data_IF_459031358678
#
_entry.id   IF_459031358678
#
_cell.length_a   1.000
_cell.length_b   1.000
_cell.length_c   1.000
_cell.angle_alpha   90.00
_cell.angle_beta   90.00
_cell.angle_gamma   90.00
#
_symmetry.space_group_name_H-M   'P 1'
#
loop_
_entity.id
_entity.type
_entity.pdbx_description
1 polymer ?
#
# COMPACT_ATOMS: atom_id res chain seq x y z
N UNK A 1 -49.52 9.04 -12.27
CA UNK A 1 -48.40 8.79 -11.60
C UNK A 1 -47.89 7.99 -12.66
N UNK A 2 -47.40 8.05 -13.62
CA UNK A 2 -47.47 7.34 -14.78
C UNK A 2 -46.55 7.99 -15.72
N UNK A 3 -45.60 9.00 -15.18
CA UNK A 3 -44.61 9.05 -16.51
C UNK A 3 -42.99 9.13 -16.28
N UNK A 4 -43.12 8.08 -14.84
CA UNK A 4 -41.50 7.70 -14.98
C UNK A 4 -41.28 6.28 -15.42
N UNK A 5 -42.11 5.64 -15.70
CA UNK A 5 -42.20 4.06 -16.19
C UNK A 5 -41.79 3.50 -17.38
N UNK A 6 -41.88 4.62 -18.06
CA UNK A 6 -41.72 4.66 -19.41
C UNK A 6 -40.13 5.27 -19.97
N UNK A 7 -39.46 5.95 -19.13
CA UNK A 7 -38.40 6.47 -19.61
C UNK A 7 -37.09 5.32 -19.85
N UNK A 8 -36.49 5.52 -21.50
CA UNK A 8 -35.48 4.59 -21.74
C UNK A 8 -34.40 4.91 -20.75
N UNK A 9 -33.04 4.01 -20.41
CA UNK A 9 -32.25 4.15 -19.42
C UNK A 9 -31.51 5.23 -19.72
N UNK A 10 -31.20 5.23 -21.05
CA UNK A 10 -30.95 7.13 -21.96
C UNK A 10 -31.21 8.04 -21.61
N UNK A 11 -32.65 8.08 -21.49
CA UNK A 11 -33.93 9.01 -21.39
C UNK A 11 -33.60 9.48 -19.83
N UNK A 12 -33.60 8.67 -18.69
CA UNK A 12 -33.06 8.93 -17.21
C UNK A 12 -31.77 8.93 -17.11
N UNK A 13 -31.17 8.92 -17.27
CA UNK A 13 -29.34 8.87 -17.61
C UNK A 13 -29.12 10.83 -18.23
N UNK A 14 -29.97 11.08 -19.54
CA UNK A 14 -30.13 12.57 -19.68
C UNK A 14 -31.10 13.56 -18.62
N UNK A 15 -31.71 12.77 -17.87
CA UNK A 15 -32.18 13.58 -16.98
C UNK A 15 -31.82 13.72 -15.87
N UNK A 16 -31.09 12.80 -15.38
CA UNK A 16 -30.22 12.66 -14.42
C UNK A 16 -28.99 13.55 -14.70
N UNK A 17 -28.45 13.55 -15.22
CA UNK A 17 -27.31 14.50 -15.88
C UNK A 17 -27.62 15.97 -15.81
N UNK A 18 -28.40 16.20 -15.90
CA UNK A 18 -29.24 17.75 -15.42
C UNK A 18 -29.76 18.07 -14.74
N UNK A 19 -29.59 17.05 -14.01
CA UNK A 19 -30.23 17.29 -12.27
C UNK A 19 -29.52 17.93 -11.32
N UNK A 20 -29.00 19.36 -10.89
CA UNK A 20 -28.15 19.73 -10.34
C UNK A 20 -27.67 18.85 -8.89
N UNK A 21 -28.66 18.22 -8.41
CA UNK A 21 -28.21 17.19 -7.37
C UNK A 21 -27.28 16.25 -7.52
N UNK A 22 -28.01 15.34 -8.70
CA UNK A 22 -26.62 14.34 -9.39
C UNK A 22 -25.48 15.22 -9.81
N UNK A 23 -25.98 15.93 -10.17
CA UNK A 23 -23.94 16.19 -10.95
C UNK A 23 -23.44 17.09 -9.72
N UNK A 24 -23.91 17.15 -8.52
CA UNK A 24 -23.08 17.78 -7.26
C UNK A 24 -22.86 15.76 -6.54
N UNK A 25 -23.47 15.53 -6.24
CA UNK A 25 -23.29 13.98 -5.84
C UNK A 25 -22.08 13.13 -6.87
N UNK A 26 -22.01 13.25 -8.26
CA UNK A 26 -20.62 12.62 -8.85
C UNK A 26 -19.63 13.34 -9.13
N UNK A 27 -19.51 14.98 -8.23
CA UNK A 27 -18.46 15.18 -8.32
C UNK A 27 -17.87 15.08 -6.71
N UNK A 28 -18.97 15.00 -5.79
CA UNK A 28 -18.67 14.39 -4.54
C UNK A 28 -17.89 13.11 -4.74
N UNK A 29 -18.64 11.98 -5.13
CA UNK A 29 -17.98 10.61 -5.63
C UNK A 29 -16.49 10.53 -5.95
N UNK A 30 -16.39 11.41 -7.26
CA UNK A 30 -15.23 11.64 -8.00
C UNK A 30 -14.07 12.12 -7.00
N UNK A 31 -14.62 13.10 -6.24
CA UNK A 31 -13.69 13.85 -5.02
C UNK A 31 -13.38 12.62 -4.20
N UNK A 32 -14.14 11.81 -3.35
CA UNK A 32 -14.19 10.57 -2.63
C UNK A 32 -13.60 9.76 -3.05
N UNK A 33 -13.30 8.91 -4.77
CA UNK A 33 -12.86 8.19 -5.11
C UNK A 33 -11.15 8.84 -5.38
N UNK A 34 -10.93 9.87 -5.25
CA UNK A 34 -9.72 10.08 -5.71
C UNK A 34 -8.76 10.34 -4.93
N UNK A 35 -9.43 10.69 -3.10
CA UNK A 35 -9.04 11.04 -1.54
C UNK A 35 -8.69 9.55 -1.35
N UNK A 36 -9.53 8.43 -1.79
CA UNK A 36 -9.19 6.68 -1.48
C UNK A 36 -8.01 6.82 -2.42
N UNK A 37 -8.21 6.75 -3.29
CA UNK A 37 -6.87 6.42 -4.39
C UNK A 37 -5.38 7.21 -3.99
N UNK A 38 -5.58 8.22 -3.44
CA UNK A 38 -4.33 8.62 -2.83
C UNK A 38 -3.88 8.27 -1.99
N UNK A 39 -4.66 7.64 -0.67
CA UNK A 39 -4.57 7.22 0.36
C UNK A 39 -4.02 5.87 0.35
N UNK A 40 -4.58 4.93 -0.43
CA UNK A 40 -3.98 3.39 -1.11
C UNK A 40 -2.92 3.66 -1.68
N UNK A 41 -2.25 4.43 -3.12
CA UNK A 41 -1.68 4.81 -3.54
C UNK A 41 -0.15 5.04 -2.26
N UNK A 42 -0.42 6.04 -1.37
CA UNK A 42 0.93 6.22 -0.09
C UNK A 42 0.91 5.35 0.26
N UNK A 43 0.04 4.44 0.80
CA UNK A 43 0.43 3.80 1.87
C UNK A 43 1.25 2.09 0.92
N UNK A 44 0.73 1.92 0.07
CA UNK A 44 1.68 0.83 -1.08
C UNK A 44 2.84 1.54 -0.85
N UNK A 45 2.90 2.42 -1.73
CA UNK A 45 4.14 3.15 -2.15
C UNK A 45 5.14 3.51 -0.84
N UNK A 46 4.81 3.67 0.17
CA UNK A 46 5.30 3.43 1.75
C UNK A 46 6.11 2.16 1.81
N UNK A 47 4.85 1.33 1.67
CA UNK A 47 5.32 -0.19 1.76
C UNK A 47 6.55 -0.96 1.19
N UNK A 48 6.09 -0.50 -0.09
CA UNK A 48 6.99 -0.97 -1.22
C UNK A 48 8.35 -0.46 -1.31
N UNK A 49 8.51 0.95 -0.64
CA UNK A 49 9.84 1.61 -0.62
C UNK A 49 10.68 1.21 0.58
N UNK A 50 9.60 0.53 1.16
CA UNK A 50 10.24 0.03 2.82
C UNK A 50 11.03 -1.50 2.29
N UNK A 51 9.77 -2.44 1.77
CA UNK A 51 10.62 -3.38 1.46
C UNK A 51 11.64 -3.55 0.37
N UNK A 52 11.83 -2.67 -0.62
CA UNK A 52 13.34 -2.28 -1.20
C UNK A 52 14.38 -1.98 -0.57
N UNK A 53 14.07 -0.88 0.34
CA UNK A 53 15.06 -0.38 1.06
C UNK A 53 15.86 -1.54 2.20
N UNK A 54 15.04 -2.66 2.50
CA UNK A 54 15.53 -3.64 3.41
C UNK A 54 16.07 -4.27 2.36
N UNK A 55 15.58 -4.81 1.43
CA UNK A 55 16.02 -5.89 0.42
C UNK A 55 17.44 -5.00 -0.21
N UNK A 56 17.69 -3.76 -0.22
CA UNK A 56 18.99 -3.46 -1.04
C UNK A 56 20.23 -3.64 -0.06
N UNK A 57 19.43 -3.21 1.18
CA UNK A 57 20.97 -3.18 2.08
C UNK A 57 20.86 -4.79 3.05
N UNK A 58 20.11 -5.44 2.78
CA UNK A 58 20.56 -7.18 2.87
C UNK A 58 21.59 -7.78 1.88
N UNK A 59 20.98 -7.05 0.92
CA UNK A 59 21.75 -7.49 -0.64
C UNK A 59 23.34 -6.79 -0.32
N UNK A 60 23.18 -5.55 0.09
CA UNK A 60 24.57 -4.99 -0.01
C UNK A 60 25.54 -5.36 0.88
N UNK A 61 24.78 -6.48 2.02
CA UNK A 61 25.65 -6.53 3.70
C UNK A 61 25.99 -7.86 2.78
N UNK A 62 25.04 -8.81 2.77
CA UNK A 62 25.50 -10.47 2.71
C UNK A 62 25.47 -10.67 1.10
N UNK A 63 25.33 -10.45 -0.06
CA UNK A 63 25.70 -10.70 -1.33
C UNK A 63 23.94 -11.14 -1.50
N UNK A 64 23.73 -11.58 -2.61
CA UNK A 64 22.01 -11.90 -3.33
C UNK A 64 21.46 -12.24 -2.04
N UNK A 65 20.23 -12.42 -2.03
CA UNK A 65 19.09 -12.71 -1.22
C UNK A 65 18.64 -14.23 -1.97
N UNK A 66 18.90 -15.11 -0.74
CA UNK A 66 18.20 -16.03 -1.12
C UNK A 66 17.13 -16.19 -0.08
N UNK A 67 16.10 -17.59 -0.17
CA UNK A 67 15.28 -18.00 0.16
C UNK A 67 14.97 -17.57 1.62
N UNK A 68 15.88 -17.97 2.58
CA UNK A 68 15.74 -17.73 4.17
C UNK A 68 15.89 -16.34 4.09
N UNK A 69 16.83 -15.19 3.49
CA UNK A 69 16.81 -13.79 4.10
C UNK A 69 15.76 -12.66 3.44
N UNK A 70 14.94 -13.47 1.59
CA UNK A 70 13.68 -13.07 1.35
C UNK A 70 12.90 -12.79 2.43
N UNK A 71 12.68 -14.22 2.94
CA UNK A 71 11.54 -14.47 4.00
C UNK A 71 11.88 -13.65 5.33
N UNK A 72 13.43 -12.97 5.63
CA UNK A 72 13.29 -12.20 6.40
C UNK A 72 12.64 -10.99 6.03
N UNK A 73 12.54 -10.34 4.74
CA UNK A 73 12.33 -8.95 4.08
C UNK A 73 11.16 -8.16 4.60
N UNK A 74 10.34 -9.34 4.94
CA UNK A 74 8.50 -8.80 5.42
C UNK A 74 8.83 -8.67 6.74
N UNK A 75 9.26 -9.62 7.54
CA UNK A 75 9.10 -9.52 8.80
C UNK A 75 9.88 -8.67 9.66
N UNK A 76 11.10 -8.29 8.76
CA UNK A 76 12.02 -6.87 9.20
C UNK A 76 10.77 -5.84 9.07
N UNK A 77 10.35 -5.35 7.94
CA UNK A 77 9.39 -4.47 7.81
C UNK A 77 7.94 -4.26 8.20
N UNK A 78 7.51 -5.27 9.35
CA UNK A 78 6.64 -5.23 10.50
C UNK A 78 7.16 -4.94 11.67
N UNK A 79 8.30 -4.46 11.75
CA UNK A 79 8.64 -4.49 13.54
C UNK A 79 8.49 -3.18 13.85
N UNK A 80 8.36 -2.50 14.51
CA UNK A 80 8.39 -1.45 15.07
C UNK A 80 9.33 -0.20 14.76
N UNK A 81 8.92 1.19 14.41
CA UNK A 81 9.91 2.11 13.24
C UNK A 81 11.39 1.74 13.92
N UNK A 82 11.64 1.70 15.51
CA UNK A 82 12.61 1.73 16.41
C UNK A 82 13.48 0.93 16.13
N UNK A 83 12.75 0.04 16.10
CA UNK A 83 13.40 -1.58 16.26
C UNK A 83 13.89 -1.72 14.91
N UNK A 84 13.10 -1.45 14.37
CA UNK A 84 13.62 -1.51 12.73
C UNK A 84 14.55 -0.94 12.26
N UNK A 85 14.96 0.21 12.94
CA UNK A 85 16.08 1.09 12.21
C UNK A 85 17.19 0.90 13.17
N UNK A 86 17.24 0.54 14.63
CA UNK A 86 18.17 -0.34 15.27
C UNK A 86 18.84 -1.54 14.67
N UNK A 87 17.97 -2.39 13.93
CA UNK A 87 18.68 -2.88 13.73
C UNK A 87 19.12 -3.07 12.37
N UNK A 88 18.44 -2.36 11.19
CA UNK A 88 19.29 -1.67 9.78
C UNK A 88 21.00 -1.08 9.99
N UNK A 89 20.57 0.01 11.10
CA UNK A 89 21.75 0.47 11.34
C UNK A 89 23.11 -0.67 12.48
N UNK A 90 22.46 -2.24 12.91
CA UNK A 90 23.06 -2.46 13.54
C UNK A 90 24.13 -3.74 12.40
N UNK A 91 22.82 -3.45 11.13
CA UNK A 91 23.57 -4.65 10.01
C UNK A 91 24.74 -4.68 9.64
N UNK A 92 25.76 -3.43 9.44
CA UNK A 92 27.36 -3.61 9.32
C UNK A 92 28.09 -4.42 10.24
N UNK A 93 27.94 -4.51 11.39
CA UNK A 93 28.33 -5.49 12.39
C UNK A 93 27.87 -6.76 12.68
N UNK A 94 26.73 -7.36 12.04
CA UNK A 94 25.98 -8.37 12.24
C UNK A 94 26.16 -9.33 11.24
N UNK A 95 26.35 -10.75 11.09
CA UNK A 95 26.66 -11.78 10.67
C UNK A 95 25.12 -11.69 10.28
N UNK A 96 25.26 -13.04 8.78
CA UNK A 96 24.16 -13.65 8.17
C UNK A 96 23.19 -14.16 9.71
N UNK A 97 24.42 -15.34 10.17
CA UNK A 97 23.83 -16.15 11.48
C UNK A 97 23.18 -15.76 12.14
N UNK A 98 23.34 -14.41 12.83
CA UNK A 98 22.91 -13.87 14.04
C UNK A 98 21.56 -12.94 13.36
N UNK A 99 21.65 -12.23 12.33
CA UNK A 99 20.11 -12.31 11.83
C UNK A 99 19.46 -13.05 11.63
N UNK A 100 19.63 -14.28 11.31
CA UNK A 100 18.35 -15.18 11.44
C UNK A 100 18.19 -15.53 12.54
N UNK A 101 19.08 -16.11 13.28
CA UNK A 101 18.78 -16.55 14.45
C UNK A 101 17.42 -16.01 15.20
N UNK A 102 17.65 -14.10 15.55
CA UNK A 102 17.04 -13.30 16.22
C UNK A 102 15.49 -13.55 15.38
N UNK A 103 15.67 -13.92 14.01
CA UNK A 103 13.57 -13.90 13.42
C UNK A 103 13.60 -15.41 13.73
N UNK A 104 14.31 -16.78 14.27
CA UNK A 104 13.88 -17.63 14.54
C UNK A 104 13.26 -17.88 16.07
N UNK A 105 13.65 -16.98 16.90
CA UNK A 105 13.36 -17.06 18.27
C UNK A 105 12.07 -16.42 18.71
N UNK A 106 11.63 -15.31 17.69
CA UNK A 106 10.08 -14.52 17.46
C UNK A 106 9.36 -15.56 16.49
#
# INVERSE_FOLDING_TARGET
MELRDNLSAEEQEEIMNLSPAYLQQREEWKQEGIQEGIQEGMQRGSLEGQLSLITSLLEGRFGPLDAELSGLVGQIAQLPISERTGLLLSLANLSRSELLERFREN
#
